data_IF_929234757612
#
_entry.id   IF_929234757612
#
_cell.length_a   1.000
_cell.length_b   1.000
_cell.length_c   1.000
_cell.angle_alpha   90.00
_cell.angle_beta   90.00
_cell.angle_gamma   90.00
#
_symmetry.space_group_name_H-M   'P 1'
#
loop_
_entity.id
_entity.type
_entity.pdbx_description
1 polymer ?
#
# COMPACT_ATOMS: atom_id res chain seq x y z
N UNK A 1 42.68 14.03 -38.81
CA UNK A 1 40.93 14.20 -38.54
C UNK A 1 41.05 14.81 -36.78
N UNK A 2 40.40 15.92 -36.85
CA UNK A 2 39.90 15.99 -35.90
C UNK A 2 38.17 15.94 -35.62
N UNK A 3 37.70 14.74 -35.21
CA UNK A 3 36.20 15.05 -34.66
C UNK A 3 36.08 15.10 -32.93
N UNK A 4 36.04 16.29 -33.18
CA UNK A 4 35.23 16.95 -30.95
C UNK A 4 34.23 16.27 -31.38
N UNK A 5 34.26 15.52 -29.71
CA UNK A 5 32.81 15.06 -29.25
C UNK A 5 32.35 16.45 -28.50
N UNK A 6 31.53 16.70 -29.31
CA UNK A 6 30.44 17.50 -28.26
C UNK A 6 29.86 16.87 -27.12
N UNK A 7 30.29 17.01 -26.28
CA UNK A 7 29.84 17.04 -24.80
C UNK A 7 28.32 17.55 -25.15
N UNK A 8 27.27 17.41 -25.66
CA UNK A 8 26.02 17.84 -25.88
C UNK A 8 25.60 18.24 -24.16
N UNK A 9 25.50 19.28 -23.67
CA UNK A 9 24.72 19.67 -22.62
C UNK A 9 23.06 19.64 -22.52
N UNK A 10 22.96 19.54 -21.26
CA UNK A 10 21.40 19.17 -20.82
C UNK A 10 20.70 18.36 -20.89
N UNK A 11 20.93 17.49 -20.14
CA UNK A 11 19.41 16.93 -19.77
C UNK A 11 19.18 16.26 -18.63
N UNK A 12 19.57 17.48 -18.09
CA UNK A 12 18.84 17.72 -16.35
C UNK A 12 17.22 18.23 -16.24
N UNK A 13 16.32 18.40 -17.67
CA UNK A 13 15.11 18.56 -17.24
C UNK A 13 14.90 17.06 -17.07
N UNK A 14 14.23 17.45 -15.39
CA UNK A 14 13.76 16.39 -14.66
C UNK A 14 12.03 15.74 -14.83
N UNK A 15 12.55 14.32 -14.46
CA UNK A 15 11.13 13.66 -14.87
C UNK A 15 9.65 14.44 -14.90
N UNK A 16 9.92 15.54 -14.29
CA UNK A 16 8.38 16.61 -14.16
C UNK A 16 7.84 16.93 -15.88
N UNK A 17 8.59 16.77 -16.51
CA UNK A 17 8.22 17.32 -18.34
C UNK A 17 7.65 15.98 -18.89
N UNK A 18 8.49 15.04 -18.30
CA UNK A 18 8.12 13.34 -19.63
C UNK A 18 6.78 13.36 -19.57
N UNK A 19 6.37 12.86 -20.65
CA UNK A 19 5.03 12.29 -20.57
C UNK A 19 4.95 10.37 -20.35
N UNK A 20 3.87 10.22 -20.05
CA UNK A 20 3.85 8.56 -19.61
C UNK A 20 4.00 7.57 -21.03
N UNK A 21 4.65 6.92 -20.97
CA UNK A 21 4.88 5.83 -21.80
C UNK A 21 4.13 4.85 -22.39
N UNK A 22 2.92 5.10 -21.84
CA UNK A 22 2.13 4.08 -22.45
C UNK A 22 1.35 4.72 -23.70
N UNK A 23 0.89 3.46 -24.25
CA UNK A 23 -0.09 3.67 -25.43
C UNK A 23 -1.73 2.58 -24.86
N UNK A 24 -2.63 2.96 -24.69
CA UNK A 24 -3.89 3.00 -24.17
C UNK A 24 -4.80 2.97 -25.54
N UNK A 25 -5.30 1.57 -25.78
CA UNK A 25 -6.54 1.73 -26.86
C UNK A 25 -5.94 1.87 -27.97
N UNK A 26 -4.56 1.88 -28.33
CA UNK A 26 -3.89 2.43 -29.29
C UNK A 26 -3.61 4.23 -29.89
N UNK A 27 -4.21 4.66 -28.91
CA UNK A 27 -3.69 6.09 -28.09
C UNK A 27 -2.66 6.55 -27.49
N UNK A 28 -1.50 6.99 -27.80
CA UNK A 28 -0.35 7.61 -27.21
C UNK A 28 -0.95 8.29 -25.16
N UNK A 29 -0.80 8.27 -24.52
CA UNK A 29 -0.96 8.50 -23.41
C UNK A 29 -0.60 10.29 -23.29
N UNK A 30 -1.38 11.13 -22.87
CA UNK A 30 -1.02 12.63 -22.68
C UNK A 30 -0.64 13.42 -21.65
N UNK A 31 -0.96 11.96 -20.30
CA UNK A 31 -0.73 12.40 -18.95
C UNK A 31 0.84 12.99 -18.48
N UNK A 32 1.19 13.51 -17.77
CA UNK A 32 2.58 13.42 -17.00
C UNK A 32 2.38 12.02 -16.52
N UNK A 33 3.93 11.79 -16.72
CA UNK A 33 4.80 10.59 -15.89
C UNK A 33 5.07 11.01 -14.52
N UNK A 34 4.56 9.69 -13.96
CA UNK A 34 5.31 9.70 -12.59
C UNK A 34 6.22 9.08 -12.12
N UNK A 35 6.73 8.79 -10.84
CA UNK A 35 7.68 7.95 -10.19
C UNK A 35 7.52 6.53 -11.02
N UNK A 36 6.23 5.78 -11.24
CA UNK A 36 5.93 4.65 -11.09
C UNK A 36 6.55 4.48 -12.45
N UNK A 37 7.29 3.17 -12.81
CA UNK A 37 7.84 2.54 -14.26
C UNK A 37 6.95 1.09 -14.48
N UNK A 38 7.33 1.25 -15.94
CA UNK A 38 6.64 -0.02 -16.40
C UNK A 38 7.73 -1.05 -16.72
N UNK A 39 7.69 -1.66 -15.74
CA UNK A 39 9.01 -2.78 -15.32
C UNK A 39 8.20 -4.05 -15.69
N UNK A 40 9.11 -4.68 -16.37
CA UNK A 40 8.61 -6.58 -16.87
C UNK A 40 7.54 -7.06 -15.50
N UNK A 41 7.56 -6.66 -14.44
CA UNK A 41 6.49 -7.35 -13.69
C UNK A 41 5.04 -6.78 -13.96
N UNK A 42 5.17 -5.39 -14.16
CA UNK A 42 3.66 -4.64 -14.89
C UNK A 42 3.19 -5.58 -16.30
N UNK A 43 4.44 -5.42 -17.29
CA UNK A 43 4.29 -6.12 -18.71
C UNK A 43 3.29 -7.54 -18.42
N UNK A 44 3.92 -8.00 -17.61
CA UNK A 44 3.36 -9.89 -17.15
C UNK A 44 1.98 -9.22 -16.42
N UNK A 45 1.21 -8.65 -15.45
CA UNK A 45 0.01 -7.67 -15.38
C UNK A 45 -0.45 -7.25 -16.35
N UNK A 46 -0.31 -6.42 -16.76
CA UNK A 46 -0.83 -6.07 -18.40
C UNK A 46 -0.90 -7.10 -19.41
N UNK A 47 -0.44 -8.07 -19.74
CA UNK A 47 -0.39 -9.26 -20.53
C UNK A 47 -2.02 -10.31 -19.67
N UNK A 48 -1.09 -10.71 -18.19
CA UNK A 48 -1.84 -11.74 -17.69
C UNK A 48 -3.83 -10.89 -17.68
N UNK A 49 -4.03 -10.20 -17.73
CA UNK A 49 -4.94 -9.06 -17.40
C UNK A 49 -5.94 -8.62 -18.50
N UNK A 50 -4.77 -8.71 -19.78
CA UNK A 50 -5.76 -8.34 -20.89
C UNK A 50 -6.08 -7.07 -20.82
N UNK A 51 -5.19 -6.01 -20.39
CA UNK A 51 -5.26 -5.11 -20.51
C UNK A 51 -4.56 -3.98 -21.75
N UNK A 52 -5.21 -3.44 -22.00
CA UNK A 52 -5.24 -2.90 -23.61
C UNK A 52 -3.91 -1.61 -23.38
N UNK A 53 -3.24 -1.94 -22.89
CA UNK A 53 -1.57 -1.03 -22.27
C UNK A 53 -0.72 -1.55 -23.40
N UNK A 54 -0.08 -1.10 -23.88
CA UNK A 54 1.89 -1.28 -24.28
C UNK A 54 2.79 -0.15 -24.11
N UNK A 55 3.85 -0.68 -24.37
CA UNK A 55 5.20 0.32 -24.21
C UNK A 55 4.82 1.16 -25.59
N UNK A 56 5.48 2.65 -25.38
CA UNK A 56 5.84 3.17 -26.73
C UNK A 56 7.42 3.53 -26.95
N UNK A 57 7.29 2.32 -28.27
CA UNK A 57 8.95 2.82 -28.61
C UNK A 57 9.51 3.76 -28.78
N UNK A 58 8.86 4.92 -28.81
CA UNK A 58 9.49 6.07 -29.58
C UNK A 58 9.54 6.88 -27.85
N UNK A 59 8.95 6.23 -26.85
CA UNK A 59 9.24 6.90 -25.30
C UNK A 59 10.66 6.82 -24.97
N UNK A 60 11.54 8.04 -25.10
CA UNK A 60 13.26 8.14 -24.07
C UNK A 60 12.84 7.32 -22.12
N UNK A 61 11.94 7.11 -22.02
CA UNK A 61 12.03 6.99 -20.47
C UNK A 61 10.29 5.37 -20.53
N UNK A 62 10.98 4.63 -19.53
CA UNK A 62 9.80 3.53 -18.85
C UNK A 62 8.84 4.30 -17.72
N UNK A 63 8.70 5.51 -17.33
CA UNK A 63 7.98 6.09 -16.66
C UNK A 63 6.43 6.02 -17.17
N UNK A 64 5.11 5.79 -16.09
CA UNK A 64 4.08 5.90 -16.07
C UNK A 64 3.47 6.49 -15.47
N UNK A 65 1.91 7.39 -15.89
CA UNK A 65 1.69 8.42 -15.42
C UNK A 65 1.03 7.37 -13.92
N UNK A 66 0.19 8.28 -12.58
CA UNK A 66 -0.71 7.87 -11.91
C UNK A 66 -1.76 7.07 -12.21
N UNK A 67 -2.40 7.63 -13.43
CA UNK A 67 -3.63 7.17 -13.90
C UNK A 67 -3.57 5.77 -14.13
N UNK A 68 -2.50 6.25 -15.07
CA UNK A 68 -2.33 4.28 -15.36
C UNK A 68 -1.76 3.69 -14.20
N UNK A 69 -1.24 3.73 -13.90
CA UNK A 69 -1.06 3.01 -12.15
C UNK A 69 -1.88 2.76 -11.41
N UNK A 70 -2.80 3.32 -11.26
CA UNK A 70 -4.09 3.62 -10.20
C UNK A 70 -4.84 2.23 -11.57
N UNK A 71 -5.10 2.34 -12.69
CA UNK A 71 -5.47 1.28 -13.42
C UNK A 71 -5.29 -0.25 -13.35
N UNK A 72 -3.52 -0.07 -13.39
CA UNK A 72 -3.20 -1.32 -13.24
C UNK A 72 -3.21 -2.08 -12.15
N UNK A 73 -3.48 -1.09 -10.75
CA UNK A 73 -3.65 -1.73 -9.46
C UNK A 73 -5.33 -2.08 -9.52
N UNK A 74 -5.99 -1.58 -9.74
CA UNK A 74 -7.39 -1.62 -9.63
C UNK A 74 -7.62 -3.07 -10.69
N UNK A 75 -6.73 -3.41 -11.27
CA UNK A 75 -7.47 -4.94 -11.94
C UNK A 75 -6.56 -5.90 -11.32
N UNK A 76 -5.37 -5.89 -10.37
CA UNK A 76 -4.39 -6.77 -9.16
C UNK A 76 -5.69 -6.76 -8.29
N UNK A 77 -6.41 -6.16 -7.45
CA UNK A 77 -7.21 -5.85 -6.87
C UNK A 77 -8.82 -6.30 -7.13
N UNK A 78 -9.07 -6.19 -8.02
CA UNK A 78 -10.83 -6.45 -8.50
C UNK A 78 -11.24 -7.82 -8.45
N UNK A 79 -9.87 -8.95 -8.49
CA UNK A 79 -10.59 -10.14 -8.53
C UNK A 79 -10.71 -10.89 -7.78
N UNK A 80 -10.95 -9.86 -6.04
CA UNK A 80 -10.90 -10.52 -4.93
C UNK A 80 -12.22 -11.13 -4.69
N UNK A 81 -13.14 -10.65 -5.52
CA UNK A 81 -14.59 -11.08 -5.06
C UNK A 81 -15.31 -11.97 -6.48
N UNK A 82 -15.18 -13.42 -6.41
CA UNK A 82 -16.19 -14.32 -6.43
C UNK A 82 -15.37 -15.93 -6.48
N UNK A 83 -15.95 -17.07 -6.02
CA UNK A 83 -15.78 -18.34 -5.93
C UNK A 83 -14.67 -19.34 -6.47
N UNK A 84 -13.85 -19.88 -5.91
CA UNK A 84 -13.30 -20.81 -6.02
C UNK A 84 -12.12 -20.96 -5.13
N UNK A 85 -12.68 -22.69 -4.89
CA UNK A 85 -11.34 -22.96 -3.40
C UNK A 85 -10.47 -23.68 -4.37
N UNK A 86 -9.50 -23.08 -4.45
CA UNK A 86 -7.98 -23.84 -4.26
C UNK A 86 -6.76 -23.56 -4.02
N UNK A 87 -6.03 -24.86 -3.92
CA UNK A 87 -4.84 -23.86 -2.73
C UNK A 87 -3.69 -23.73 -3.55
N UNK A 88 -3.38 -22.30 -3.88
CA UNK A 88 -2.65 -21.56 -4.14
C UNK A 88 -1.77 -21.10 -3.54
N UNK A 89 -0.30 -20.97 -3.17
CA UNK A 89 0.25 -20.97 -1.63
C UNK A 89 1.20 -19.55 -2.85
N UNK A 90 0.63 -18.71 -3.11
CA UNK A 90 1.54 -16.98 -3.61
C UNK A 90 1.29 -15.73 -3.01
N UNK A 91 1.82 -15.97 -1.71
CA UNK A 91 2.06 -14.68 -1.03
C UNK A 91 2.04 -13.48 -1.71
N UNK A 92 1.21 -12.70 -1.89
CA UNK A 92 1.02 -11.31 -2.51
C UNK A 92 1.44 -10.58 -1.73
N UNK A 93 2.51 -10.51 -2.16
CA UNK A 93 3.22 -8.62 -1.05
C UNK A 93 2.97 -7.67 -1.57
N UNK A 94 1.65 -7.07 -1.09
CA UNK A 94 1.60 -5.85 -1.16
C UNK A 94 -0.39 -5.89 -0.16
N UNK A 95 -0.80 -6.74 0.55
CA UNK A 95 -1.19 -6.57 2.18
C UNK A 95 0.08 -5.83 2.91
N UNK A 96 -0.39 -4.10 2.71
CA UNK A 96 0.51 -3.82 4.40
C UNK A 96 0.48 -4.83 5.55
N UNK A 97 1.44 -4.70 5.70
CA UNK A 97 1.83 -5.62 7.24
C UNK A 97 1.08 -5.11 8.09
N UNK A 98 0.11 -5.91 8.42
CA UNK A 98 -0.32 -5.56 9.42
C UNK A 98 1.12 -6.11 10.58
N UNK A 99 1.43 -5.45 11.37
CA UNK A 99 2.63 -6.11 12.09
C UNK A 99 2.33 -7.25 12.94
N UNK A 100 2.84 -8.06 13.08
CA UNK A 100 2.46 -9.64 13.24
C UNK A 100 2.65 -9.35 14.93
N UNK A 101 1.53 -9.43 15.60
CA UNK A 101 1.92 -9.20 16.94
C UNK A 101 2.65 -10.09 17.31
N UNK A 102 2.38 -11.23 17.29
CA UNK A 102 3.88 -12.41 17.46
C UNK A 102 4.99 -11.79 17.37
N UNK A 103 5.79 -10.81 16.55
CA UNK A 103 6.87 -10.52 16.46
C UNK A 103 7.66 -9.33 17.33
N UNK A 104 6.04 -8.64 17.78
CA UNK A 104 6.61 -7.88 19.28
C UNK A 104 6.97 -8.50 20.56
N UNK A 105 7.82 -7.57 21.85
CA UNK A 105 8.77 -7.76 22.38
C UNK A 105 7.20 -8.73 23.41
N UNK A 106 7.50 -9.45 24.60
CA UNK A 106 6.86 -9.86 25.39
C UNK A 106 6.02 -8.60 26.33
N UNK A 107 7.16 -7.55 26.45
CA UNK A 107 7.11 -6.33 27.24
C UNK A 107 6.36 -5.24 26.68
N UNK A 108 6.35 -5.01 25.66
CA UNK A 108 5.32 -3.97 24.42
C UNK A 108 4.11 -4.87 24.78
N UNK A 109 3.89 -6.29 24.33
CA UNK A 109 2.49 -6.85 24.41
C UNK A 109 1.58 -6.59 25.78
N UNK A 110 2.22 -6.69 26.75
CA UNK A 110 1.85 -6.56 28.22
C UNK A 110 1.35 -5.17 28.59
N UNK A 111 2.55 -4.13 27.93
CA UNK A 111 2.37 -2.59 28.01
C UNK A 111 0.78 -2.42 27.19
N UNK A 112 0.54 -3.13 26.23
CA UNK A 112 -0.52 -2.43 25.15
C UNK A 112 -1.88 -3.23 25.59
N UNK A 113 -1.63 -4.60 25.98
CA UNK A 113 -2.74 -5.14 27.16
C UNK A 113 -3.14 -4.12 28.15
N UNK A 114 -2.23 -3.75 28.85
CA UNK A 114 -2.47 -2.59 30.07
C UNK A 114 -2.83 -1.56 29.77
N UNK A 115 -2.59 -1.25 28.87
CA UNK A 115 -3.08 0.30 28.09
C UNK A 115 -4.79 -0.07 28.11
N UNK A 116 -5.51 -1.02 26.72
CA UNK A 116 -6.30 -1.40 26.66
C UNK A 116 -6.94 -2.33 27.88
N UNK A 117 -6.51 -2.61 29.28
CA UNK A 117 -7.14 -3.02 30.40
C UNK A 117 -7.14 -4.45 30.03
N UNK A 118 -6.71 -5.24 29.16
CA UNK A 118 -7.10 -6.27 28.85
C UNK A 118 -6.36 -7.03 30.19
N UNK A 119 -6.75 -8.10 30.78
CA UNK A 119 -6.47 -8.97 31.96
C UNK A 119 -5.16 -9.74 31.69
N UNK A 120 -3.91 -9.36 32.11
CA UNK A 120 -2.93 -10.13 31.62
C UNK A 120 -1.91 -10.99 33.09
N UNK A 121 -1.86 -12.01 33.03
CA UNK A 121 -1.56 -12.74 34.28
C UNK A 121 0.22 -13.23 34.01
N UNK A 122 1.01 -12.97 35.36
CA UNK A 122 2.32 -13.47 35.10
C UNK A 122 2.02 -14.97 34.35
N UNK A 123 2.94 -15.24 33.89
CA UNK A 123 2.70 -16.60 33.02
C UNK A 123 2.17 -17.15 31.70
N UNK A 124 1.91 -15.94 31.32
CA UNK A 124 1.25 -16.06 29.96
C UNK A 124 2.47 -16.37 28.82
N UNK A 125 2.27 -17.34 27.93
CA UNK A 125 3.42 -17.16 26.66
C UNK A 125 3.22 -16.29 25.61
N UNK A 126 3.88 -15.50 24.97
CA UNK A 126 3.98 -14.76 23.59
C UNK A 126 2.68 -15.00 23.11
N UNK A 127 2.53 -16.26 22.71
CA UNK A 127 1.30 -16.58 21.53
C UNK A 127 -0.35 -16.12 22.56
N UNK A 128 -0.61 -16.60 24.28
CA UNK A 128 -1.85 -15.92 24.16
C UNK A 128 -1.33 -14.48 24.80
N UNK A 129 -0.26 -13.60 24.47
CA UNK A 129 -0.40 -12.66 24.57
C UNK A 129 -0.50 -11.31 23.54
N UNK A 130 0.04 -12.50 22.18
CA UNK A 130 -0.09 -12.01 21.08
C UNK A 130 -1.76 -12.18 20.43
N UNK A 131 -2.83 -13.26 20.96
CA UNK A 131 -3.76 -13.53 21.04
C UNK A 131 -4.82 -12.14 20.56
N UNK A 132 -5.32 -12.06 19.26
CA UNK A 132 -6.45 -11.22 18.88
C UNK A 132 -7.95 -11.40 19.38
N UNK A 133 -7.70 -12.97 19.93
CA UNK A 133 -9.59 -12.56 20.09
C UNK A 133 -9.98 -12.09 21.28
N UNK A 134 -9.26 -11.91 22.11
CA UNK A 134 -9.30 -11.18 23.64
C UNK A 134 -9.68 -10.04 23.55
N UNK A 135 -8.99 -9.33 22.07
CA UNK A 135 -8.44 -7.90 21.91
C UNK A 135 -10.05 -7.26 21.73
N UNK A 136 -10.01 -8.14 20.57
CA UNK A 136 -11.43 -7.74 19.74
C UNK A 136 -12.88 -7.99 20.95
N UNK A 137 -12.50 -9.20 21.78
CA UNK A 137 -13.42 -9.37 22.47
C UNK A 137 -13.89 -8.29 23.25
N UNK A 138 -12.95 -7.65 23.75
CA UNK A 138 -12.58 -6.54 24.49
C UNK A 138 -12.75 -5.40 23.97
N UNK A 139 -12.61 -5.30 23.13
CA UNK A 139 -13.14 -3.89 22.05
C UNK A 139 -14.48 -3.99 21.92
N UNK A 140 -15.10 -5.17 21.42
CA UNK A 140 -16.58 -5.06 21.20
C UNK A 140 -17.32 -4.76 22.20
N UNK A 141 -17.38 -5.62 24.12
CA UNK A 141 -17.74 -4.94 24.95
C UNK A 141 -17.33 -3.96 25.04
N UNK A 142 -16.38 -2.85 25.27
CA UNK A 142 -15.98 -1.42 25.46
C UNK A 142 -17.64 -0.71 24.54
N UNK A 143 -16.91 -1.21 23.25
CA UNK A 143 -18.03 -0.33 22.45
C UNK A 143 -19.57 -0.59 22.73
N UNK A 144 -19.59 -1.78 23.00
CA UNK A 144 -21.12 -2.32 23.05
C UNK A 144 -21.94 -1.27 24.82
N UNK A 145 -20.58 -1.51 25.52
CA UNK A 145 -21.01 -1.06 26.84
C UNK A 145 -20.76 0.75 26.86
N UNK A 146 -20.29 1.43 25.84
CA UNK A 146 -19.72 3.15 25.46
C UNK A 146 -18.95 3.39 26.66
N UNK A 147 -18.18 2.75 27.24
CA UNK A 147 -16.93 2.98 28.15
C UNK A 147 -15.79 3.44 27.69
N UNK A 148 -16.11 3.82 25.95
CA UNK A 148 -14.90 4.55 25.18
C UNK A 148 -14.19 5.65 25.71
N UNK A 149 -13.06 5.91 26.28
CA UNK A 149 -12.85 7.04 27.41
C UNK A 149 -11.78 7.62 26.06
N UNK A 150 -12.00 7.19 24.83
CA UNK A 150 -10.83 8.17 23.69
C UNK A 150 -11.21 9.13 23.30
N UNK A 151 -12.81 9.58 23.27
CA UNK A 151 -14.05 10.47 22.60
C UNK A 151 -13.98 11.59 23.88
N UNK A 152 -13.09 11.57 24.92
CA UNK A 152 -13.32 12.68 26.43
C UNK A 152 -11.51 13.38 26.38
N UNK A 153 -10.87 13.82 25.07
CA UNK A 153 -9.87 15.08 25.01
C UNK A 153 -9.15 15.27 23.53
N UNK A 154 -10.39 16.01 22.77
CA UNK A 154 -10.03 17.08 22.36
C UNK A 154 -10.86 18.13 22.31
N UNK A 155 -9.86 19.20 22.93
CA UNK A 155 -10.46 20.18 23.52
C UNK A 155 -10.86 21.21 22.70
N UNK A 156 -12.09 21.50 23.75
CA UNK A 156 -12.97 23.35 22.82
C UNK A 156 -13.26 23.67 24.00
N UNK A 157 -12.27 24.64 24.18
CA UNK A 157 -12.30 25.96 25.10
C UNK A 157 -13.52 26.55 25.02
N UNK A 158 -13.88 27.51 26.21
CA UNK A 158 -14.51 28.43 26.55
C UNK A 158 -15.84 27.80 27.54
N UNK A 159 -15.78 28.76 28.81
CA UNK A 159 -16.71 29.25 29.11
C UNK A 159 -16.35 30.53 29.89
N UNK A 160 -16.32 31.68 29.78
CA UNK A 160 -16.47 32.70 31.08
C UNK A 160 -17.71 32.67 31.40
N UNK A 161 -18.35 32.93 32.53
CA UNK A 161 -18.62 33.96 33.53
C UNK A 161 -18.51 33.74 34.96
#
# INVERSE_FOLDING_TARGET
MNNGFSTGEEDSRGHADQTCCLIDDMERCRNQAGYASYSKRIQKTVAQKRLRLSSDPSAQHIYICDHHKERIQSVRTKRRRKDSEDDSNETDTDLHEFPDLYQLSVSTLRRYKRHFKVQTRQGMKRAQLADEKEIITFFVYMVKMGTNKLDQKNGIGNDTT
#
